data_IF_597416242149
#
_entry.id   IF_597416242149
#
_cell.length_a   1.000
_cell.length_b   1.000
_cell.length_c   1.000
_cell.angle_alpha   90.00
_cell.angle_beta   90.00
_cell.angle_gamma   90.00
#
_symmetry.space_group_name_H-M   'P 1'
#
loop_
_entity.id
_entity.type
_entity.pdbx_description
1 polymer ?
#
# COMPACT_ATOMS: atom_id res chain seq x y z
N UNK A 1 -5.22 -9.93 -8.69
CA UNK A 1 -6.63 -11.48 -9.28
C UNK A 1 -5.93 -12.46 -8.89
N UNK A 2 -4.41 -13.04 -9.11
CA UNK A 2 -3.76 -13.98 -8.63
C UNK A 2 -3.97 -14.34 -7.52
N UNK A 3 -4.12 -13.77 -6.42
CA UNK A 3 -4.49 -14.05 -4.95
C UNK A 3 -5.98 -14.59 -4.96
N UNK A 4 -6.57 -13.79 -5.48
CA UNK A 4 -7.96 -14.37 -5.80
C UNK A 4 -8.61 -15.71 -6.51
N UNK A 5 -8.03 -15.83 -7.59
CA UNK A 5 -7.93 -17.11 -8.37
C UNK A 5 -7.39 -18.31 -7.10
N UNK A 6 -6.19 -17.85 -6.42
CA UNK A 6 -5.75 -19.30 -5.84
C UNK A 6 -6.71 -19.37 -4.23
N UNK A 7 -7.43 -18.53 -4.31
CA UNK A 7 -8.36 -18.19 -2.84
C UNK A 7 -10.05 -19.16 -3.33
N UNK A 8 -10.15 -18.84 -4.29
CA UNK A 8 -11.35 -19.51 -4.73
C UNK A 8 -12.15 -18.06 -4.56
N UNK A 9 -12.29 -16.72 -4.89
CA UNK A 9 -12.53 -15.84 -4.63
C UNK A 9 -13.80 -15.22 -5.84
N UNK A 10 -14.47 -14.99 -6.20
CA UNK A 10 -15.22 -14.15 -7.33
C UNK A 10 -14.44 -13.49 -8.22
N UNK A 11 -14.17 -13.71 -9.32
CA UNK A 11 -13.14 -12.82 -9.97
C UNK A 11 -13.84 -11.80 -11.11
N UNK A 12 -15.19 -11.78 -10.98
CA UNK A 12 -15.95 -11.07 -11.43
C UNK A 12 -15.99 -9.61 -10.45
N UNK A 13 -16.28 -9.71 -9.32
CA UNK A 13 -16.40 -8.91 -7.95
C UNK A 13 -15.30 -7.88 -8.24
N UNK A 14 -14.34 -9.07 -7.61
CA UNK A 14 -12.91 -8.96 -7.47
C UNK A 14 -12.14 -7.94 -8.62
N UNK A 15 -12.13 -8.48 -10.14
CA UNK A 15 -11.41 -7.16 -10.60
C UNK A 15 -12.63 -6.18 -10.67
N UNK A 16 -13.73 -6.13 -11.25
CA UNK A 16 -14.23 -5.11 -11.18
C UNK A 16 -14.10 -3.95 -9.82
N UNK A 17 -13.99 -4.34 -8.22
CA UNK A 17 -13.69 -4.05 -7.71
C UNK A 17 -12.09 -3.18 -7.54
N UNK A 18 -11.21 -4.10 -8.09
CA UNK A 18 -9.39 -3.68 -8.63
C UNK A 18 -9.50 -2.38 -9.46
N UNK A 19 -10.17 -2.93 -10.34
CA UNK A 19 -10.57 -1.24 -11.25
C UNK A 19 -10.72 -0.35 -10.74
N UNK A 20 -12.03 0.02 -10.29
CA UNK A 20 -12.83 0.96 -9.46
C UNK A 20 -12.14 1.48 -7.90
N UNK A 21 -11.30 0.97 -7.12
CA UNK A 21 -10.89 0.82 -5.71
C UNK A 21 -10.38 2.61 -5.49
N UNK A 22 -9.78 2.95 -6.48
CA UNK A 22 -9.23 4.30 -6.52
C UNK A 22 -9.93 5.36 -7.51
N UNK A 23 -10.77 5.15 -8.21
CA UNK A 23 -11.45 6.04 -9.02
C UNK A 23 -11.74 7.29 -8.57
N UNK A 24 -12.46 7.66 -6.51
CA UNK A 24 -12.19 9.11 -6.00
C UNK A 24 -10.96 9.79 -5.70
N UNK A 25 -9.90 8.69 -6.31
CA UNK A 25 -8.38 9.68 -5.62
C UNK A 25 -8.25 10.60 -6.22
N UNK A 26 -8.72 11.20 -7.38
CA UNK A 26 -8.99 12.71 -7.86
C UNK A 26 -9.84 13.70 -6.58
N UNK A 27 -10.71 13.00 -6.52
CA UNK A 27 -11.44 13.71 -5.25
C UNK A 27 -10.69 13.94 -3.94
N UNK A 28 -10.71 13.20 -3.44
CA UNK A 28 -9.25 13.72 -2.63
C UNK A 28 -7.95 14.24 -2.33
N UNK A 29 -7.01 14.01 -3.49
CA UNK A 29 -6.13 14.90 -3.91
C UNK A 29 -7.05 16.16 -4.16
N UNK A 30 -8.25 16.97 -4.79
CA UNK A 30 -8.56 18.18 -4.74
C UNK A 30 -9.00 18.72 -3.94
N UNK A 31 -9.32 17.53 -2.82
CA UNK A 31 -10.61 18.43 -1.48
C UNK A 31 -9.16 18.28 -0.38
N UNK A 32 -7.81 18.50 -1.00
CA UNK A 32 -6.72 17.81 0.32
C UNK A 32 -6.69 16.92 1.20
N UNK A 33 -7.17 15.49 1.22
CA UNK A 33 -8.04 15.08 1.56
C UNK A 33 -9.06 14.92 2.51
N UNK A 34 -10.14 16.27 2.57
CA UNK A 34 -11.46 16.16 3.09
C UNK A 34 -12.31 15.32 2.76
N UNK A 35 -11.82 14.32 1.68
CA UNK A 35 -13.14 13.80 1.05
C UNK A 35 -12.29 12.49 0.99
N UNK A 36 -12.81 11.53 1.52
CA UNK A 36 -12.20 9.64 1.35
C UNK A 36 -12.47 9.13 -0.01
N UNK A 37 -11.38 8.93 -0.40
CA UNK A 37 -11.48 8.42 -2.02
C UNK A 37 -11.95 6.93 -1.95
N UNK A 38 -11.96 6.15 -1.09
CA UNK A 38 -12.58 4.87 -0.69
C UNK A 38 -14.70 5.05 -0.62
N UNK A 39 -14.79 6.24 -0.13
CA UNK A 39 -16.46 6.60 -0.11
C UNK A 39 -16.68 6.87 -1.42
N UNK A 40 -15.96 7.95 -2.03
CA UNK A 40 -16.13 8.70 -2.84
C UNK A 40 -16.18 7.37 -4.03
N UNK A 41 -15.45 6.79 -4.23
CA UNK A 41 -15.39 5.59 -5.34
C UNK A 41 -16.23 4.87 -4.75
N UNK A 42 -16.82 4.58 -3.91
CA UNK A 42 -18.53 3.24 -3.46
C UNK A 42 -19.19 4.11 -4.15
N UNK A 43 -19.64 5.71 -4.40
CA UNK A 43 -20.44 6.41 -4.31
C UNK A 43 -20.50 6.58 -6.57
N UNK A 44 -19.20 7.05 -7.14
CA UNK A 44 -19.33 6.67 -8.44
C UNK A 44 -18.74 5.46 -9.44
N UNK A 45 -18.38 4.14 -8.25
CA UNK A 45 -18.45 2.76 -8.46
C UNK A 45 -19.90 2.30 -8.65
N UNK A 46 -21.23 3.05 -7.85
CA UNK A 46 -22.01 2.47 -8.50
C UNK A 46 -22.94 2.62 -9.67
N UNK A 47 -22.75 4.01 -9.89
CA UNK A 47 -22.85 4.64 -11.16
C UNK A 47 -22.45 4.34 -12.27
N UNK A 48 -21.12 3.94 -12.66
CA UNK A 48 -20.58 3.27 -13.36
C UNK A 48 -21.34 1.55 -13.34
N UNK A 49 -21.49 0.93 -12.75
CA UNK A 49 -21.79 -0.18 -12.63
C UNK A 49 -22.89 -0.91 -12.86
N UNK A 50 -24.00 0.44 -12.51
CA UNK A 50 -25.23 -0.05 -13.03
C UNK A 50 -25.85 0.64 -14.61
N UNK A 51 -24.67 1.47 -14.70
CA UNK A 51 -24.42 2.15 -16.50
C UNK A 51 -23.95 1.18 -17.28
N UNK A 52 -22.93 0.35 -16.68
CA UNK A 52 -22.90 -0.80 -17.81
C UNK A 52 -23.36 -2.45 -17.34
N UNK A 53 -24.54 -2.31 -16.52
CA UNK A 53 -25.91 -3.12 -16.50
C UNK A 53 -25.43 -4.43 -15.72
N UNK A 54 -24.65 -4.20 -14.35
CA UNK A 54 -24.51 -5.25 -13.15
C UNK A 54 -25.61 -5.21 -12.55
N UNK A 55 -26.01 -6.53 -12.03
CA UNK A 55 -27.26 -6.87 -10.87
C UNK A 55 -26.74 -6.01 -9.75
N UNK A 56 -28.26 -5.70 -9.38
CA UNK A 56 -28.05 -4.82 -7.83
C UNK A 56 -27.25 -5.65 -6.85
N UNK A 57 -27.17 -6.79 -6.94
CA UNK A 57 -26.92 -7.57 -5.61
C UNK A 57 -25.18 -7.65 -5.76
N UNK A 58 -24.77 -8.04 -7.04
CA UNK A 58 -23.25 -8.11 -7.51
C UNK A 58 -22.69 -6.19 -7.23
N UNK A 59 -23.04 -5.39 -7.40
CA UNK A 59 -22.66 -3.81 -7.35
C UNK A 59 -22.54 -3.67 -5.94
N UNK A 60 -23.20 -4.12 -5.14
CA UNK A 60 -23.12 -4.13 -3.80
C UNK A 60 -22.08 -5.03 -2.90
N UNK A 61 -21.55 -5.76 -3.34
CA UNK A 61 -20.49 -6.42 -3.62
C UNK A 61 -19.07 -6.27 -4.18
N UNK A 62 -19.51 -5.64 -4.76
CA UNK A 62 -18.32 -4.58 -5.47
C UNK A 62 -18.10 -3.14 -4.66
N UNK A 63 -19.03 -2.78 -3.86
CA UNK A 63 -18.83 -1.36 -3.61
C UNK A 63 -18.54 -1.82 -2.21
N UNK A 64 -18.67 -3.21 -1.49
CA UNK A 64 -18.26 -3.17 -0.58
C UNK A 64 -16.80 -3.47 -0.36
N UNK A 65 -16.10 -4.04 -1.44
CA UNK A 65 -14.77 -4.07 -1.44
C UNK A 65 -14.17 -2.68 -1.29
N UNK A 66 -14.81 -1.71 -2.65
CA UNK A 66 -14.35 -0.55 -2.91
C UNK A 66 -14.09 0.25 -1.30
N UNK A 67 -15.64 0.34 -0.93
CA UNK A 67 -15.66 1.50 0.64
C UNK A 67 -14.22 0.50 1.75
N UNK A 68 -14.41 -0.51 1.77
CA UNK A 68 -13.48 -1.06 2.74
C UNK A 68 -11.99 -1.36 2.47
N UNK A 69 -11.63 -1.19 1.61
CA UNK A 69 -9.78 -1.33 1.00
C UNK A 69 -9.11 -0.37 1.83
N UNK A 70 -9.60 0.74 2.18
CA UNK A 70 -8.30 1.31 3.15
C UNK A 70 -8.76 0.99 4.43
N UNK A 71 -9.72 0.33 4.67
CA UNK A 71 -9.82 -0.12 6.11
C UNK A 71 -9.89 0.71 7.57
N UNK A 72 -10.60 1.70 7.29
CA UNK A 72 -10.67 3.02 8.32
C UNK A 72 -11.58 2.96 8.87
N UNK A 73 -12.32 3.53 10.21
CA UNK A 73 -12.98 3.85 10.58
C UNK A 73 -13.82 2.56 10.90
N UNK A 74 -15.41 2.71 10.68
CA UNK A 74 -16.29 1.33 10.75
C UNK A 74 -16.20 0.77 9.93
N UNK A 75 -15.64 1.03 8.21
CA UNK A 75 -15.01 0.14 7.27
C UNK A 75 -14.25 -1.02 7.52
N UNK A 76 -14.85 -2.23 7.54
CA UNK A 76 -14.41 -3.60 8.03
C UNK A 76 -14.50 -4.28 7.09
N UNK A 77 -13.30 -5.18 6.01
CA UNK A 77 -14.03 -5.51 5.11
C UNK A 77 -14.36 -6.96 5.59
N UNK A 78 -15.16 -7.67 4.69
CA UNK A 78 -15.49 -8.86 5.43
C UNK A 78 -15.73 -9.83 4.41
N UNK A 79 -15.96 -9.38 3.51
CA UNK A 79 -16.00 -10.78 2.37
C UNK A 79 -14.66 -11.02 1.97
N UNK A 80 -14.59 -12.36 1.43
CA UNK A 80 -13.05 -12.89 0.47
C UNK A 80 -12.22 -11.55 -0.54
N UNK A 81 -13.66 -11.14 -1.34
CA UNK A 81 -13.19 -10.33 -2.33
C UNK A 81 -12.60 -9.36 -1.60
N UNK A 82 -13.32 -8.53 -0.99
CA UNK A 82 -12.52 -7.30 0.26
C UNK A 82 -10.97 -7.58 0.80
N UNK A 83 -10.80 -8.75 1.58
CA UNK A 83 -10.31 -9.12 2.03
C UNK A 83 -8.82 -9.06 1.44
N UNK A 84 -9.14 -9.95 -0.25
CA UNK A 84 -8.31 -9.66 -1.08
C UNK A 84 -7.79 -8.55 -1.65
N UNK A 85 -8.71 -7.61 -2.03
CA UNK A 85 -8.27 -6.12 -2.52
C UNK A 85 -7.92 -5.66 -1.33
N UNK A 86 -8.26 -5.23 0.08
CA UNK A 86 -7.12 -4.54 0.90
C UNK A 86 -5.85 -5.56 0.94
N UNK A 87 -5.53 -6.79 0.78
CA UNK A 87 -4.66 -7.46 1.17
C UNK A 87 -3.38 -6.86 -0.15
N UNK A 88 -4.03 -7.17 -1.35
CA UNK A 88 -3.39 -6.63 -2.80
C UNK A 88 -2.74 -5.42 -2.52
N UNK A 89 -3.42 -4.29 -2.13
CA UNK A 89 -3.40 -2.69 -2.04
C UNK A 89 -2.08 -2.45 -1.00
N UNK A 90 -2.26 -3.22 0.06
CA UNK A 90 -1.02 -3.14 0.68
C UNK A 90 0.41 -3.57 0.37
N UNK A 91 0.45 -4.99 -0.36
CA UNK A 91 1.34 -5.92 -0.77
C UNK A 91 1.59 -5.03 -2.03
N UNK A 92 1.33 -3.76 -2.59
CA UNK A 92 2.01 -3.48 -3.64
C UNK A 92 2.81 -2.33 -3.11
N UNK A 93 2.47 -1.78 -1.76
CA UNK A 93 3.46 -0.92 -1.24
C UNK A 93 4.58 -1.62 -0.08
N UNK A 94 4.86 -2.52 -1.03
CA UNK A 94 5.97 -3.49 0.31
C UNK A 94 6.93 -4.22 -0.64
N UNK A 95 8.77 -4.69 0.13
CA UNK A 95 9.19 -5.39 -1.16
C UNK A 95 10.06 -4.45 -2.09
N UNK A 96 10.15 -5.44 -3.46
CA UNK A 96 11.25 -4.33 -4.08
C UNK A 96 10.14 -3.51 -5.08
N UNK A 97 9.25 -4.22 -5.22
CA UNK A 97 8.58 -2.82 -5.75
C UNK A 97 7.65 -0.96 -4.80
N UNK A 98 7.51 -1.73 -3.34
CA UNK A 98 7.68 -0.53 -2.33
C UNK A 98 8.70 0.08 -2.12
N UNK A 99 9.64 -0.42 -2.01
CA UNK A 99 11.12 0.51 -2.16
C UNK A 99 11.04 1.32 -3.20
N UNK A 100 11.10 0.70 -4.13
CA UNK A 100 11.34 1.69 -5.57
C UNK A 100 10.00 2.55 -5.88
N UNK A 101 9.12 2.37 -5.08
CA UNK A 101 7.72 3.10 -5.34
C UNK A 101 7.92 4.52 -4.24
N UNK A 102 9.17 4.11 -2.92
CA UNK A 102 9.48 5.06 -2.19
C UNK A 102 10.36 5.97 -2.52
N UNK A 103 11.31 5.48 -2.90
CA UNK A 103 12.63 6.23 -3.38
C UNK A 103 12.15 7.42 -4.79
N UNK A 104 11.19 6.51 -5.31
CA UNK A 104 10.36 7.64 -6.37
C UNK A 104 9.87 8.66 -5.80
N UNK A 105 9.10 8.72 -5.14
CA UNK A 105 8.38 9.75 -3.88
C UNK A 105 9.25 10.60 -3.39
N UNK A 106 10.52 9.83 -2.65
CA UNK A 106 11.30 10.57 -1.71
C UNK A 106 12.09 12.10 -2.99
N UNK A 107 12.59 11.07 -4.23
CA UNK A 107 12.84 12.17 -5.15
C UNK A 107 11.76 13.31 -5.92
N UNK A 108 10.82 12.94 -5.58
CA UNK A 108 9.67 13.85 -6.39
C UNK A 108 9.64 15.10 -5.31
N UNK A 109 9.54 14.65 -4.29
CA UNK A 109 9.41 16.00 -3.05
C UNK A 109 11.21 16.29 -2.60
N UNK A 110 12.72 16.18 -3.22
CA UNK A 110 13.26 16.76 -2.86
C UNK A 110 14.10 15.98 -1.80
N UNK A 111 13.60 14.53 -1.37
CA UNK A 111 14.04 14.46 0.41
C UNK A 111 15.80 13.74 -0.20
N UNK A 112 16.07 13.85 0.80
CA UNK A 112 17.54 12.89 0.61
C UNK A 112 17.26 11.60 0.59
N UNK A 113 18.32 10.79 0.64
CA UNK A 113 18.66 9.49 -0.05
C UNK A 113 18.38 8.88 1.12
N UNK A 114 18.96 9.07 2.46
CA UNK A 114 18.61 8.47 3.71
C UNK A 114 18.70 9.13 5.31
N UNK A 115 18.39 9.17 6.10
CA UNK A 115 18.54 9.85 7.50
C UNK A 115 19.38 8.96 8.89
N UNK A 116 19.66 9.71 9.10
CA UNK A 116 20.36 9.18 10.20
C UNK A 116 19.56 8.38 11.32
N UNK A 117 19.42 7.38 11.99
CA UNK A 117 18.29 6.54 12.52
C UNK A 117 18.12 7.23 13.94
N UNK A 118 18.76 8.18 14.32
CA UNK A 118 18.74 9.01 15.53
C UNK A 118 17.51 10.19 15.01
N UNK A 119 17.36 10.39 13.91
CA UNK A 119 16.63 11.74 13.66
C UNK A 119 15.12 11.10 12.91
N UNK A 120 14.63 9.82 12.96
CA UNK A 120 13.44 9.06 12.19
C UNK A 120 12.17 9.94 12.97
N UNK A 121 12.63 9.74 14.28
CA UNK A 121 11.48 10.08 15.17
C UNK A 121 11.08 11.62 15.06
N UNK A 122 10.01 12.15 15.09
CA UNK A 122 9.47 13.27 14.72
C UNK A 122 10.17 14.27 13.53
N UNK A 123 10.17 13.15 12.27
CA UNK A 123 10.35 14.47 11.36
C UNK A 123 9.25 14.27 10.25
N UNK A 124 8.60 15.25 9.57
CA UNK A 124 7.40 15.70 8.83
C UNK A 124 7.63 14.96 7.69
N UNK A 125 6.38 14.55 7.17
CA UNK A 125 5.67 14.33 5.69
C UNK A 125 6.23 15.19 4.99
N UNK A 126 6.45 15.23 3.68
CA UNK A 126 6.79 15.69 2.49
C UNK A 126 8.19 17.14 2.78
N UNK A 127 8.93 16.45 3.52
CA UNK A 127 9.92 17.59 4.03
C UNK A 127 11.54 16.61 3.44
N UNK A 128 12.68 17.13 3.43
CA UNK A 128 13.71 16.71 3.58
C UNK A 128 14.55 15.08 3.91
N UNK A 129 13.58 15.24 4.86
CA UNK A 129 13.58 13.75 5.80
C UNK A 129 12.81 13.10 5.60
N UNK A 130 11.35 13.11 4.10
CA UNK A 130 10.77 11.99 4.34
C UNK A 130 11.24 11.41 2.70
N UNK A 131 12.65 10.73 3.59
CA UNK A 131 12.84 9.17 2.64
C UNK A 131 12.26 8.52 2.49
N UNK A 132 12.73 7.40 1.27
CA UNK A 132 12.44 5.83 1.53
C UNK A 132 12.59 5.34 3.10
N UNK A 133 14.26 5.46 3.48
CA UNK A 133 14.36 4.56 4.73
C UNK A 133 13.56 5.06 5.82
N UNK A 134 12.91 6.37 6.19
CA UNK A 134 12.05 6.85 6.67
C UNK A 134 10.73 6.14 6.30
N UNK A 135 10.21 5.60 5.47
CA UNK A 135 8.76 5.42 5.14
C UNK A 135 9.00 4.05 5.66
N UNK A 136 10.23 3.29 5.13
CA UNK A 136 9.79 1.91 5.67
C UNK A 136 9.81 1.64 7.32
N UNK A 137 10.68 2.58 7.68
CA UNK A 137 10.96 2.44 9.73
C UNK A 137 9.18 2.80 9.99
N UNK A 138 8.80 3.69 9.57
CA UNK A 138 7.35 4.57 10.10
C UNK A 138 6.19 3.95 9.81
N UNK A 139 6.09 3.48 8.36
CA UNK A 139 4.82 2.63 7.67
C UNK A 139 5.26 1.24 7.50
N UNK A 140 6.18 0.78 6.05
CA UNK A 140 6.25 0.16 5.35
C UNK A 140 6.71 -1.44 6.57
N UNK A 141 7.38 -1.29 7.00
CA UNK A 141 7.61 -2.40 7.95
C UNK A 141 6.62 -2.94 8.83
N UNK A 142 5.49 -2.28 8.99
CA UNK A 142 4.33 -2.50 9.95
C UNK A 142 2.60 -2.99 9.29
N UNK A 143 3.31 -3.45 8.10
CA UNK A 143 2.13 -3.87 6.74
C UNK A 143 2.12 -4.96 6.78
N UNK A 144 3.26 -6.06 6.93
CA UNK A 144 2.89 -7.46 7.16
C UNK A 144 1.97 -7.73 8.42
N UNK A 145 1.67 -7.15 9.44
CA UNK A 145 0.90 -7.46 10.25
C UNK A 145 -0.34 -6.95 10.39
N UNK A 146 -1.26 -6.43 9.48
CA UNK A 146 -2.30 -5.68 9.03
C UNK A 146 -3.10 -6.80 8.10
N UNK A 147 -2.35 -7.62 7.39
CA UNK A 147 -2.43 -8.53 6.39
C UNK A 147 -3.96 -9.52 6.77
N UNK A 148 -5.04 -9.84 6.14
CA UNK A 148 -6.13 -10.19 6.29
C UNK A 148 -6.61 -11.64 5.98
N UNK A 149 -5.45 -12.10 5.22
CA UNK A 149 -6.00 -13.48 4.60
C UNK A 149 -4.56 -14.35 4.80
N UNK A 150 -4.66 -15.49 4.51
CA UNK A 150 -3.33 -16.42 5.27
C UNK A 150 -1.98 -16.26 3.40
N UNK A 151 -2.85 -15.89 2.65
CA UNK A 151 -1.91 -15.72 1.58
C UNK A 151 -1.06 -14.62 1.31
N UNK A 152 -2.08 -13.34 1.78
CA UNK A 152 -1.60 -12.03 2.41
C UNK A 152 -0.53 -12.06 3.08
N UNK A 153 -0.71 -12.70 4.20
CA UNK A 153 0.47 -12.67 5.48
C UNK A 153 1.24 -13.12 4.93
N UNK A 154 1.57 -14.50 4.41
CA UNK A 154 2.93 -14.88 3.56
C UNK A 154 3.73 -14.20 2.85
N UNK A 155 3.22 -13.62 2.09
CA UNK A 155 3.82 -12.72 0.40
C UNK A 155 3.95 -11.35 1.62
N UNK A 156 3.48 -10.78 2.45
CA UNK A 156 3.66 -9.91 3.15
C UNK A 156 5.29 -10.27 3.64
N UNK A 157 5.06 -11.47 4.80
CA UNK A 157 6.07 -11.79 5.49
C UNK A 157 7.48 -11.98 4.06
N UNK A 158 7.64 -11.92 3.30
CA UNK A 158 8.25 -12.59 2.30
C UNK A 158 9.02 -11.24 1.98
N UNK A 159 8.28 -10.47 1.43
CA UNK A 159 8.42 -8.90 0.91
C UNK A 159 9.14 -7.67 2.39
N UNK A 160 8.37 -8.59 3.12
CA UNK A 160 9.33 -7.60 4.71
C UNK A 160 10.39 -7.98 4.82
N UNK A 161 10.25 -9.37 4.58
CA UNK A 161 12.30 -9.97 5.05
C UNK A 161 13.15 -9.65 3.81
N UNK A 162 13.05 -8.90 2.43
CA UNK A 162 13.43 -8.73 1.48
C UNK A 162 13.91 -7.29 1.89
N UNK A 163 12.75 -5.92 2.58
CA UNK A 163 12.93 -4.59 2.97
C UNK A 163 14.26 -4.55 3.82
N UNK A 164 14.23 -5.74 5.26
CA UNK A 164 14.72 -5.80 5.94
C UNK A 164 16.23 -5.81 5.41
N UNK A 165 16.38 -7.04 4.89
CA UNK A 165 17.52 -6.82 4.23
C UNK A 165 17.93 -6.29 2.94
N UNK A 166 17.21 -5.25 2.44
CA UNK A 166 17.98 -4.24 1.30
C UNK A 166 18.39 -2.51 2.63
N UNK A 167 17.16 -2.64 3.11
CA UNK A 167 17.69 -1.54 3.83
C UNK A 167 19.08 -1.76 5.22
N UNK A 168 18.93 -2.96 5.60
CA UNK A 168 20.02 -3.33 6.65
C UNK A 168 21.58 -2.99 5.62
N UNK A 169 21.27 -3.25 4.47
CA UNK A 169 22.66 -3.12 3.55
C UNK A 169 22.62 -1.89 3.07
N UNK A 170 22.28 -1.19 2.88
CA UNK A 170 21.99 0.38 2.98
C UNK A 170 22.15 1.01 3.75
N UNK A 171 22.16 0.36 5.19
CA UNK A 171 23.02 1.24 6.43
C UNK A 171 24.07 0.72 6.52
N UNK A 172 24.63 -0.45 6.46
CA UNK A 172 26.19 -0.88 6.17
C UNK A 172 26.66 0.15 5.38
N UNK A 173 26.60 0.25 4.03
CA UNK A 173 27.33 1.00 3.04
C UNK A 173 27.29 2.61 3.40
N UNK A 174 26.16 3.03 3.71
CA UNK A 174 26.64 4.63 4.82
C UNK A 174 27.64 4.23 5.50
N UNK A 175 27.52 3.37 6.74
CA UNK A 175 28.12 3.52 7.71
C UNK A 175 29.56 2.77 8.03
N UNK A 176 30.05 2.04 6.94
CA UNK A 176 31.54 1.59 6.48
C UNK A 176 32.21 3.07 6.25
N UNK A 177 33.07 2.84 7.58
CA UNK A 177 34.17 4.02 7.65
C UNK A 177 35.14 3.84 6.35
N UNK A 178 35.39 4.41 5.72
CA UNK A 178 36.54 4.49 4.71
C UNK A 178 37.84 4.05 5.20
N UNK A 179 38.81 2.90 5.30
CA UNK A 179 39.78 2.04 5.95
C UNK A 179 39.52 1.02 6.97
N UNK A 180 38.63 0.94 7.65
CA UNK A 180 38.62 -0.35 7.95
C UNK A 180 38.72 -1.70 7.43
N UNK A 181 40.04 -2.24 7.00
CA UNK A 181 40.36 -3.52 6.29
C UNK A 181 40.37 -4.17 4.99
N UNK A 182 41.46 -3.33 4.18
CA UNK A 182 42.21 -3.89 3.05
C UNK A 182 43.56 -3.76 3.61
N UNK A 183 43.61 -4.77 4.53
CA UNK A 183 45.07 -4.91 4.92
C UNK A 183 45.53 -5.84 3.87
N UNK A 184 46.19 -6.01 2.78
CA UNK A 184 46.93 -6.49 1.76
C UNK A 184 47.52 -8.22 2.44
#
# INVERSE_FOLDING_TARGET
LAIGSRMGADLEVLSAAALLHDVGRRDETSSRGSVCHARRGGELGRDILAEIGFEAATIERILHCIVTHRYRDDQVPVSLEAKILFDADKLDSIGAIGIGRAFLFAGQVGARLHNESSVIEGTEPYSVEDTAYREFKVKMSRIKDRMLTPLGRRLAKERHEFMEMFFARMDSEINQLPGSGIDA
#
